data_IF_071890785383
#
_entry.id   IF_071890785383
#
_cell.length_a   1.000
_cell.length_b   1.000
_cell.length_c   1.000
_cell.angle_alpha   90.00
_cell.angle_beta   90.00
_cell.angle_gamma   90.00
#
_symmetry.space_group_name_H-M   'P 1'
#
loop_
_entity.id
_entity.type
_entity.pdbx_description
1 polymer ?
#
# COMPACT_ATOMS: atom_id res chain seq x y z
N UNK A 1 -5.11 -17.36 -17.31
CA UNK A 1 -6.10 -16.37 -16.02
C UNK A 1 -5.21 -14.99 -15.79
N UNK A 2 -5.26 -14.00 -16.44
CA UNK A 2 -5.06 -12.55 -16.33
C UNK A 2 -4.76 -11.96 -15.08
N UNK A 3 -5.55 -12.56 -13.97
CA UNK A 3 -5.52 -12.54 -12.69
C UNK A 3 -4.43 -13.09 -11.83
N UNK A 4 -4.38 -13.79 -12.29
CA UNK A 4 -2.34 -14.16 -11.68
C UNK A 4 -1.48 -13.26 -11.89
N UNK A 5 -1.70 -12.72 -12.97
CA UNK A 5 -0.57 -11.52 -13.76
C UNK A 5 -0.75 -10.01 -13.08
N UNK A 6 -1.67 -10.19 -12.85
CA UNK A 6 -2.58 -8.98 -12.07
C UNK A 6 -2.05 -8.47 -10.37
N UNK A 7 -2.05 -10.34 -9.98
CA UNK A 7 -1.60 -10.03 -8.61
C UNK A 7 0.02 -10.60 -8.16
N UNK A 8 0.69 -10.58 -9.59
CA UNK A 8 1.83 -10.86 -9.81
C UNK A 8 3.24 -9.21 -9.83
N UNK A 9 1.99 -8.82 -10.75
CA UNK A 9 2.62 -7.20 -10.78
C UNK A 9 2.06 -6.11 -9.85
N UNK A 10 1.35 -6.21 -8.84
CA UNK A 10 0.83 -5.78 -8.76
C UNK A 10 1.72 -5.58 -7.31
N UNK A 11 2.31 -6.81 -6.38
CA UNK A 11 3.48 -7.67 -5.56
C UNK A 11 4.57 -6.88 -5.88
N UNK A 12 5.21 -7.13 -7.35
CA UNK A 12 6.24 -6.46 -8.13
C UNK A 12 6.24 -4.76 -7.78
N UNK A 13 5.14 -4.09 -7.94
CA UNK A 13 4.72 -2.72 -7.61
C UNK A 13 5.47 -1.96 -6.33
N UNK A 14 4.75 -3.21 -5.44
CA UNK A 14 4.60 -3.06 -3.98
C UNK A 14 6.10 -3.13 -3.03
N UNK A 15 6.86 -3.31 -3.98
CA UNK A 15 8.38 -3.56 -3.45
C UNK A 15 9.52 -2.92 -3.74
N UNK A 16 10.62 -2.94 -3.65
CA UNK A 16 11.55 -2.17 -3.21
C UNK A 16 12.30 -1.73 -4.33
N UNK A 17 12.75 -0.99 -5.76
CA UNK A 17 13.34 -0.84 -6.59
C UNK A 17 14.84 -1.93 -6.59
N UNK A 18 15.42 -2.05 -5.93
CA UNK A 18 16.79 -2.86 -5.27
C UNK A 18 16.06 -4.26 -4.94
N UNK A 19 14.67 -4.37 -4.87
CA UNK A 19 14.38 -6.18 -4.70
C UNK A 19 14.76 -7.02 -5.83
N UNK A 20 15.42 -8.39 -5.43
CA UNK A 20 15.56 -9.20 -6.02
C UNK A 20 14.61 -9.95 -7.16
N UNK A 21 14.45 -9.90 -8.64
CA UNK A 21 13.30 -10.71 -8.89
C UNK A 21 12.85 -11.93 -8.01
N UNK A 22 13.62 -12.70 -7.59
CA UNK A 22 13.51 -14.09 -7.02
C UNK A 22 12.61 -13.49 -5.43
N UNK A 23 12.17 -12.62 -4.76
CA UNK A 23 11.41 -12.09 -4.03
C UNK A 23 10.47 -11.85 -4.45
N UNK A 24 10.33 -11.10 -5.76
CA UNK A 24 8.43 -10.87 -6.57
C UNK A 24 8.42 -12.36 -6.54
N UNK A 25 8.63 -13.43 -7.47
CA UNK A 25 8.33 -14.63 -7.86
C UNK A 25 8.20 -15.27 -6.50
N UNK A 26 8.91 -15.50 -5.40
CA UNK A 26 8.11 -16.15 -4.25
C UNK A 26 7.14 -15.45 -3.91
N UNK A 27 6.98 -14.67 -3.77
CA UNK A 27 5.96 -13.39 -3.16
C UNK A 27 4.22 -13.84 -4.13
N UNK A 28 4.92 -14.16 -5.51
CA UNK A 28 3.57 -14.22 -6.66
C UNK A 28 3.15 -15.73 -6.12
N UNK A 29 3.78 -16.16 -5.80
CA UNK A 29 3.39 -18.11 -5.91
C UNK A 29 3.04 -18.14 -5.26
N UNK A 30 3.21 -17.66 -3.90
CA UNK A 30 2.64 -17.77 -2.35
C UNK A 30 0.89 -17.27 -2.17
N UNK A 31 1.18 -15.85 -3.32
CA UNK A 31 0.06 -15.42 -2.99
C UNK A 31 -1.03 -16.48 -4.19
N UNK A 32 -0.92 -17.14 -5.38
CA UNK A 32 -1.55 -17.87 -6.14
C UNK A 32 -1.07 -19.11 -5.38
N UNK A 33 -0.40 -19.81 -4.94
CA UNK A 33 -0.80 -21.39 -4.54
C UNK A 33 -1.32 -21.32 -2.91
N UNK A 34 -0.89 -19.93 -2.24
CA UNK A 34 -1.48 -20.54 -1.28
C UNK A 34 -3.41 -19.53 -0.88
N UNK A 35 -3.10 -18.16 -1.26
CA UNK A 35 -3.99 -17.71 -1.25
C UNK A 35 -5.26 -17.66 -2.62
N UNK A 36 -5.16 -18.17 -3.86
CA UNK A 36 -6.14 -17.75 -4.64
C UNK A 36 -6.36 -19.42 -4.80
N UNK A 37 -5.58 -20.64 -5.63
CA UNK A 37 -6.16 -21.61 -5.65
C UNK A 37 -6.72 -22.39 -4.37
N UNK A 38 -7.12 -22.76 -3.17
CA UNK A 38 -7.36 -23.09 -2.17
C UNK A 38 -8.78 -22.79 -2.35
N UNK A 39 -8.91 -21.59 -2.59
CA UNK A 39 -10.34 -20.83 -2.80
C UNK A 39 -11.32 -21.37 -3.93
N UNK A 40 -10.75 -21.30 -4.73
CA UNK A 40 -11.71 -21.99 -5.87
C UNK A 40 -11.26 -20.75 -7.61
N UNK A 41 -10.04 -19.67 -6.72
CA UNK A 41 -9.70 -18.81 -7.82
C UNK A 41 -10.04 -17.44 -7.33
N UNK A 42 -10.18 -15.96 -8.19
CA UNK A 42 -10.16 -14.99 -8.09
C UNK A 42 -11.66 -14.09 -7.49
N UNK A 43 -12.50 -14.76 -7.71
CA UNK A 43 -13.70 -13.77 -7.24
C UNK A 43 -14.33 -14.95 -5.90
N UNK A 44 -13.60 -15.75 -5.79
CA UNK A 44 -13.91 -16.72 -4.60
C UNK A 44 -12.69 -16.46 -3.11
N UNK A 45 -11.65 -15.95 -3.47
CA UNK A 45 -11.00 -15.32 -2.21
C UNK A 45 -11.37 -14.64 -1.07
N UNK A 46 -11.00 -15.21 -0.06
CA UNK A 46 -12.19 -14.55 1.04
C UNK A 46 -10.50 -12.80 1.34
N UNK A 47 -9.70 -12.77 0.41
CA UNK A 47 -9.14 -11.71 1.27
C UNK A 47 -7.42 -11.51 -0.32
N UNK A 48 -7.20 -10.31 -0.25
CA UNK A 48 -6.66 -10.02 -1.51
C UNK A 48 -5.64 -10.73 -1.65
N UNK A 49 -5.06 -11.67 -2.86
CA UNK A 49 -4.42 -12.46 -2.90
C UNK A 49 -2.72 -11.63 -3.08
N UNK A 50 -2.53 -10.77 -3.37
CA UNK A 50 -1.37 -10.09 -3.52
C UNK A 50 -0.78 -9.25 -2.31
N UNK A 51 -1.85 -8.89 -1.27
CA UNK A 51 -1.27 -8.62 0.02
C UNK A 51 -1.48 -9.88 0.92
N UNK A 52 -2.32 -10.79 0.58
CA UNK A 52 -1.20 -12.13 1.19
C UNK A 52 -0.07 -12.19 0.74
N UNK A 53 0.25 -12.47 -0.39
CA UNK A 53 1.80 -12.69 -0.73
C UNK A 53 2.85 -11.50 -0.16
N UNK A 54 2.55 -10.12 -0.53
CA UNK A 54 3.19 -9.57 0.51
C UNK A 54 3.12 -9.52 1.92
N UNK A 55 2.42 -9.67 2.69
CA UNK A 55 2.40 -10.12 4.28
C UNK A 55 3.51 -11.15 4.22
N UNK A 56 3.14 -12.18 3.20
CA UNK A 56 3.97 -13.46 3.74
C UNK A 56 5.88 -12.52 3.27
N UNK A 57 5.83 -11.79 2.09
CA UNK A 57 7.48 -11.13 2.23
C UNK A 57 8.04 -10.49 3.35
N UNK A 58 7.27 -9.52 4.01
CA UNK A 58 7.11 -9.07 5.12
C UNK A 58 7.37 -9.75 6.44
N UNK A 59 6.93 -10.95 6.58
CA UNK A 59 7.47 -11.84 7.57
C UNK A 59 8.17 -12.59 7.05
N UNK A 60 8.75 -12.95 6.44
CA UNK A 60 9.86 -13.88 5.23
C UNK A 60 11.58 -13.18 5.34
N UNK A 61 11.41 -11.92 5.04
CA UNK A 61 12.24 -11.09 4.39
C UNK A 61 12.04 -9.65 4.77
N UNK A 62 11.93 -9.13 6.13
CA UNK A 62 11.35 -8.03 6.36
C UNK A 62 12.92 -6.90 5.88
N UNK A 63 13.98 -7.57 6.18
CA UNK A 63 15.21 -6.49 5.75
C UNK A 63 15.19 -6.18 4.37
N UNK A 64 14.69 -7.57 3.54
CA UNK A 64 14.87 -7.11 2.09
C UNK A 64 13.49 -6.62 1.35
N UNK A 65 12.62 -6.05 2.02
CA UNK A 65 11.08 -5.70 1.81
C UNK A 65 11.37 -4.01 2.53
N UNK A 66 12.03 -4.04 3.36
CA UNK A 66 11.90 -2.48 3.71
C UNK A 66 13.31 -1.69 3.81
N UNK A 67 13.82 -2.11 3.00
CA UNK A 67 15.08 -1.45 2.52
C UNK A 67 15.60 -0.99 0.91
N UNK A 68 15.05 0.49 0.99
CA UNK A 68 15.01 1.39 0.06
C UNK A 68 16.34 1.62 0.12
N UNK A 69 16.52 1.89 -1.47
CA UNK A 69 17.88 2.71 -1.54
C UNK A 69 19.29 2.13 -0.57
N UNK A 70 18.83 1.06 -0.33
CA UNK A 70 20.84 0.78 0.57
C UNK A 70 20.18 1.45 2.26
N UNK A 71 19.09 1.95 2.39
CA UNK A 71 18.90 2.56 4.12
C UNK A 71 17.68 1.65 4.25
N UNK A 72 17.78 1.32 5.42
CA UNK A 72 16.74 0.35 6.43
C UNK A 72 15.50 1.18 6.88
N UNK A 73 14.34 1.27 6.50
CA UNK A 73 13.37 2.12 7.27
C UNK A 73 13.74 2.26 9.00
N UNK A 74 14.39 1.25 9.40
CA UNK A 74 14.59 1.16 10.95
C UNK A 74 15.93 1.70 11.16
N UNK A 75 16.60 1.97 10.53
CA UNK A 75 18.04 3.32 10.51
C UNK A 75 17.14 4.32 10.26
N UNK A 76 16.65 4.40 9.24
CA UNK A 76 15.99 6.02 9.05
C UNK A 76 14.91 6.57 10.83
N UNK A 77 14.40 5.34 11.37
CA UNK A 77 13.35 5.32 12.35
C UNK A 77 14.77 5.54 13.66
N UNK A 78 15.56 4.80 13.44
CA UNK A 78 16.91 5.20 15.10
C UNK A 78 17.77 6.50 14.64
N UNK A 79 17.93 6.99 13.36
CA UNK A 79 18.37 8.49 13.21
C UNK A 79 18.01 9.19 12.98
N UNK A 80 17.35 9.43 14.77
CA UNK A 80 16.26 10.79 15.07
C UNK A 80 17.00 12.05 15.54
N UNK A 81 17.99 11.41 15.12
CA UNK A 81 19.27 13.17 16.23
C UNK A 81 20.18 13.25 14.88
N UNK A 82 20.37 12.88 13.68
CA UNK A 82 21.48 13.34 12.86
C UNK A 82 21.59 13.54 11.51
N UNK A 83 20.21 12.79 11.29
CA UNK A 83 20.10 13.56 9.44
C UNK A 83 18.77 14.47 9.74
N UNK A 84 18.85 15.83 9.88
CA UNK A 84 18.26 16.38 9.02
C UNK A 84 17.86 15.93 7.50
N UNK A 85 16.86 15.46 7.74
CA UNK A 85 16.04 15.04 6.04
C UNK A 85 15.71 16.24 5.86
N UNK A 86 16.26 16.92 4.78
CA UNK A 86 15.38 18.45 4.13
C UNK A 86 14.30 18.00 4.08
N UNK A 87 13.28 18.76 4.62
CA UNK A 87 11.97 19.18 4.22
C UNK A 87 11.60 18.52 3.29
N UNK A 88 11.11 16.74 3.03
CA UNK A 88 10.73 16.74 1.64
C UNK A 88 9.37 17.70 1.25
N UNK A 89 10.28 18.09 0.28
CA UNK A 89 8.88 19.36 -0.67
C UNK A 89 7.95 18.75 -0.82
N UNK A 90 6.96 19.14 -0.61
CA UNK A 90 5.68 18.38 -1.14
C UNK A 90 5.84 18.37 -2.64
N UNK A 91 5.98 19.32 -3.53
CA UNK A 91 6.77 18.82 -4.86
C UNK A 91 7.42 17.30 -4.93
N UNK A 92 8.45 17.22 -3.87
CA UNK A 92 9.30 15.95 -4.22
C UNK A 92 8.39 14.31 -3.92
N UNK A 93 7.59 14.78 -3.14
CA UNK A 93 6.50 13.52 -2.89
C UNK A 93 5.36 13.28 -4.01
N UNK A 94 5.23 14.21 -4.54
CA UNK A 94 3.86 14.13 -5.85
C UNK A 94 4.80 13.53 -6.79
N UNK A 95 5.75 14.38 -7.11
CA UNK A 95 6.82 13.76 -8.31
C UNK A 95 7.43 12.43 -7.95
N UNK A 96 7.50 11.72 -6.81
CA UNK A 96 7.89 10.36 -6.20
C UNK A 96 9.36 10.49 -6.16
N UNK A 97 10.29 11.56 -5.79
CA UNK A 97 11.76 11.87 -5.65
C UNK A 97 11.91 11.26 -3.83
N UNK A 98 11.56 10.45 -3.73
CA UNK A 98 11.72 9.93 -2.44
C UNK A 98 11.97 8.55 -2.14
N UNK A 99 13.01 7.72 -1.54
CA UNK A 99 13.00 6.33 -1.36
C UNK A 99 11.76 5.52 -0.82
N UNK A 100 11.25 5.10 -2.01
CA UNK A 100 9.88 3.76 -1.56
C UNK A 100 9.57 3.51 -2.48
N UNK A 101 8.72 2.51 -2.47
CA UNK A 101 8.05 1.27 -3.24
C UNK A 101 7.84 1.71 -4.86
N UNK A 102 8.20 0.67 -5.57
CA UNK A 102 8.42 0.91 -7.38
C UNK A 102 7.45 1.85 -7.72
N UNK A 103 6.33 1.13 -7.57
CA UNK A 103 4.56 1.70 -8.18
C UNK A 103 4.24 2.89 -7.29
N UNK A 104 4.84 3.58 -6.49
CA UNK A 104 4.11 4.19 -4.91
C UNK A 104 4.77 5.74 -4.80
N UNK A 105 5.64 5.54 -5.93
CA UNK A 105 6.35 6.87 -6.24
C UNK A 105 6.50 8.01 -6.51
N UNK A 106 5.30 7.58 -7.76
CA UNK A 106 4.38 9.11 -8.25
C UNK A 106 3.08 9.31 -7.76
N UNK A 107 2.47 10.36 -6.72
CA UNK A 107 1.38 10.22 -6.33
C UNK A 107 0.51 10.42 -7.07
N UNK A 108 0.89 11.60 -7.82
CA UNK A 108 0.41 12.15 -9.48
C UNK A 108 -0.22 11.19 -9.94
N UNK A 109 0.32 10.26 -10.24
CA UNK A 109 0.10 8.99 -11.09
C UNK A 109 -1.29 8.07 -10.62
N UNK A 110 -0.83 8.02 -9.01
CA UNK A 110 -2.08 7.45 -8.41
C UNK A 110 -3.29 8.24 -7.97
N UNK A 111 -3.41 9.33 -7.79
CA UNK A 111 -4.17 10.44 -7.90
C UNK A 111 -4.79 10.32 -9.41
N UNK A 112 -4.49 10.27 -10.32
CA UNK A 112 -4.98 10.24 -11.96
C UNK A 112 -6.00 8.91 -11.85
N UNK A 113 -5.30 7.65 -11.90
CA UNK A 113 -5.83 6.47 -11.59
C UNK A 113 -6.81 6.40 -11.14
N UNK A 114 -7.48 7.04 -9.50
CA UNK A 114 -8.16 6.99 -8.27
C UNK A 114 -9.39 7.95 -9.13
N UNK A 115 -8.76 9.07 -10.00
CA UNK A 115 -9.71 10.10 -10.67
C UNK A 115 -10.79 9.07 -11.25
N UNK A 116 -10.04 8.01 -12.33
CA UNK A 116 -10.60 7.33 -13.39
C UNK A 116 -11.39 6.61 -12.81
N UNK A 117 -11.17 5.88 -11.76
CA UNK A 117 -11.61 4.75 -10.82
C UNK A 117 -12.99 5.55 -9.86
N UNK A 118 -13.12 6.67 -9.99
CA UNK A 118 -14.11 7.66 -9.61
C UNK A 118 -15.42 7.50 -10.22
N UNK A 119 -14.44 8.12 -11.76
CA UNK A 119 -16.12 8.13 -12.91
C UNK A 119 -16.84 6.55 -12.85
N UNK A 120 -15.64 5.71 -12.99
CA UNK A 120 -15.93 4.48 -13.76
C UNK A 120 -16.56 3.23 -12.62
N UNK A 121 -16.60 3.58 -11.47
CA UNK A 121 -17.04 2.57 -10.10
C UNK A 121 -17.42 3.41 -8.78
N UNK A 122 -18.40 4.29 -8.70
CA UNK A 122 -18.61 5.39 -7.97
C UNK A 122 -19.17 4.15 -6.62
N UNK A 123 -19.20 3.23 -6.42
CA UNK A 123 -19.99 2.40 -5.14
C UNK A 123 -18.65 1.72 -4.60
N UNK A 124 -17.28 1.11 -5.66
CA UNK A 124 -16.35 0.72 -4.68
C UNK A 124 -15.38 1.56 -3.92
N UNK A 125 -15.62 3.00 -4.00
CA UNK A 125 -14.93 4.49 -3.65
C UNK A 125 -15.11 4.35 -1.85
N UNK A 126 -16.18 3.65 -1.17
CA UNK A 126 -16.47 3.32 0.11
C UNK A 126 -15.32 3.11 0.97
N UNK A 127 -14.77 2.10 0.57
CA UNK A 127 -13.91 1.46 0.95
C UNK A 127 -12.25 1.85 1.10
N UNK A 128 -11.86 2.73 -0.19
CA UNK A 128 -10.96 3.22 -0.13
C UNK A 128 -11.12 4.62 1.02
N UNK A 129 -12.11 5.18 1.00
CA UNK A 129 -12.04 6.29 1.42
C UNK A 129 -12.29 6.10 3.25
N UNK A 130 -12.66 5.12 3.83
CA UNK A 130 -12.82 4.75 4.90
C UNK A 130 -11.48 4.26 5.19
N UNK A 131 -10.83 3.58 4.30
CA UNK A 131 -9.32 3.28 4.56
C UNK A 131 -8.62 4.49 4.71
N UNK A 132 -8.27 5.14 4.24
CA UNK A 132 -7.89 6.69 4.19
C UNK A 132 -8.32 7.41 5.16
N UNK A 133 -9.11 7.71 5.58
CA UNK A 133 -9.83 8.55 6.61
C UNK A 133 -9.10 7.46 7.83
N UNK A 134 -9.04 6.69 8.51
CA UNK A 134 -8.95 5.69 9.13
C UNK A 134 -7.09 6.02 9.51
N UNK A 135 -6.70 5.47 8.17
CA UNK A 135 -4.65 5.96 8.67
C UNK A 135 -4.49 7.27 8.76
N UNK A 136 -5.07 8.48 8.18
CA UNK A 136 -5.34 9.72 8.46
C UNK A 136 -5.24 9.74 10.46
N UNK A 137 -6.59 9.68 10.57
CA UNK A 137 -6.89 9.57 12.22
C UNK A 137 -5.85 8.84 12.90
N UNK A 138 -5.29 7.65 12.96
CA UNK A 138 -3.98 7.11 13.35
C UNK A 138 -2.77 7.91 13.18
N UNK A 139 -2.77 8.28 11.86
CA UNK A 139 -1.46 9.10 12.11
C UNK A 139 -1.37 10.79 12.78
N UNK A 140 -2.60 10.90 12.91
CA UNK A 140 -2.78 12.20 13.93
C UNK A 140 -2.96 12.00 15.24
N UNK A 141 -3.49 10.83 15.70
CA UNK A 141 -3.51 10.15 16.87
C UNK A 141 -1.92 10.09 17.32
N UNK A 142 -1.31 9.25 16.97
CA UNK A 142 0.41 9.02 16.81
C UNK A 142 1.25 9.23 16.34
N UNK A 143 1.19 11.06 15.86
CA UNK A 143 2.26 11.21 15.09
C UNK A 143 3.48 10.79 14.91
N UNK A 144 4.42 10.38 14.22
CA UNK A 144 5.86 9.77 13.77
C UNK A 144 6.98 10.82 13.54
N UNK A 145 6.55 11.64 12.76
CA UNK A 145 6.89 13.09 12.32
C UNK A 145 6.93 14.02 13.97
N UNK A 146 7.81 15.05 13.91
CA UNK A 146 8.20 15.90 14.97
C UNK A 146 7.44 17.26 14.45
N UNK A 147 7.67 17.19 13.29
CA UNK A 147 7.35 18.83 12.55
C UNK A 147 5.56 19.34 12.48
N UNK A 148 4.87 18.58 12.80
CA UNK A 148 3.55 18.87 13.46
C UNK A 148 2.68 17.78 12.83
N UNK A 149 1.27 17.78 13.83
CA UNK A 149 0.27 16.73 13.51
C UNK A 149 -0.43 16.70 11.60
N UNK A 150 -0.73 17.96 11.35
CA UNK A 150 -0.87 17.88 9.62
C UNK A 150 0.46 17.34 8.34
N UNK A 151 1.49 17.89 8.93
CA UNK A 151 2.52 17.20 8.41
C UNK A 151 2.72 15.75 8.48
N UNK A 152 2.62 15.56 9.65
CA UNK A 152 2.69 14.13 9.97
C UNK A 152 1.63 13.09 9.24
N UNK A 153 0.52 13.22 8.97
CA UNK A 153 -0.63 12.52 8.62
C UNK A 153 -0.53 12.89 6.94
N UNK A 154 -0.06 14.06 6.23
CA UNK A 154 0.62 14.32 4.87
C UNK A 154 1.56 12.90 4.41
N UNK A 155 2.75 13.23 5.55
CA UNK A 155 4.09 12.86 4.64
C UNK A 155 3.53 11.03 4.69
N UNK A 156 2.74 10.35 6.04
CA UNK A 156 2.39 9.01 6.14
C UNK A 156 1.46 8.16 5.18
N UNK A 157 0.31 9.52 4.96
CA UNK A 157 -0.64 9.11 3.08
C UNK A 157 0.14 8.64 2.01
N UNK A 158 1.12 9.64 2.22
CA UNK A 158 2.04 10.10 0.88
C UNK A 158 3.13 9.24 1.10
N UNK A 159 3.98 8.69 2.08
CA UNK A 159 5.21 7.84 1.46
C UNK A 159 4.41 6.49 1.97
N UNK A 160 4.52 5.42 0.80
CA UNK A 160 4.57 4.43 0.97
C UNK A 160 3.56 3.84 0.12
N UNK A 161 3.14 2.31 0.42
CA UNK A 161 2.12 1.23 -0.51
C UNK A 161 0.81 1.62 -0.15
N UNK A 162 -0.15 3.07 0.83
CA UNK A 162 -1.09 3.00 1.58
C UNK A 162 -1.99 3.79 0.64
N UNK A 163 -1.76 4.47 -0.32
CA UNK A 163 -2.14 4.95 -1.34
C UNK A 163 -2.86 3.94 -2.42
N UNK A 164 -1.74 3.74 -3.03
CA UNK A 164 -1.31 1.98 -3.52
C UNK A 164 -2.53 0.94 -3.80
N UNK A 165 -2.38 0.50 -1.83
CA UNK A 165 -3.30 -0.04 -2.01
C UNK A 165 -4.55 0.61 -1.44
N UNK A 166 -4.97 1.32 -1.16
CA UNK A 166 -6.80 1.71 -0.89
C UNK A 166 -7.10 1.93 -2.51
N UNK A 167 -6.38 2.39 -3.56
CA UNK A 167 -7.00 2.37 -4.87
C UNK A 167 -7.34 1.12 -5.75
N UNK A 168 -5.78 0.35 -5.35
CA UNK A 168 -5.85 -1.01 -6.13
C UNK A 168 -6.14 -2.26 -5.53
N UNK A 169 -6.06 -2.69 -4.27
CA UNK A 169 -5.89 -3.62 -3.56
C UNK A 169 -7.17 -3.78 -2.67
N UNK A 170 -7.52 -2.39 -2.21
CA UNK A 170 -9.23 -2.74 -1.41
C UNK A 170 -10.37 -2.96 -2.10
N UNK A 171 -10.44 -2.00 -3.10
CA UNK A 171 -11.93 -2.40 -4.32
C UNK A 171 -11.93 -3.52 -4.82
N UNK A 172 -11.11 -4.57 -4.66
CA UNK A 172 -11.19 -5.77 -5.38
C UNK A 172 -12.61 -6.62 -5.21
N UNK A 173 -13.38 -7.09 -6.20
CA UNK A 173 -14.77 -7.17 -6.13
C UNK A 173 -15.11 -8.64 -4.91
N UNK A 174 -13.86 -9.50 -5.05
CA UNK A 174 -13.94 -10.36 -4.19
C UNK A 174 -14.26 -10.52 -2.93
N UNK A 175 -13.46 -9.40 -2.33
CA UNK A 175 -13.12 -9.14 -0.55
C UNK A 175 -14.01 -8.31 -0.07
N UNK A 176 -14.36 -7.32 -0.88
CA UNK A 176 -14.94 -5.45 -0.61
C UNK A 176 -16.42 -6.31 -0.62
N UNK A 177 -17.19 -5.65 0.12
CA UNK A 177 -18.73 -5.41 0.42
C UNK A 177 -19.05 -4.84 -0.33
N UNK A 178 -20.13 -5.28 -0.93
CA UNK A 178 -21.18 -4.88 -2.37
C UNK A 178 -21.91 -3.38 -1.55
N UNK A 179 -21.87 -2.90 -0.09
CA UNK A 179 -23.06 -2.18 0.31
C UNK A 179 -22.12 -0.86 0.24
N UNK A 180 -22.71 0.05 0.31
CA UNK A 180 -21.72 1.68 0.63
C UNK A 180 -21.60 2.04 2.56
N UNK A 181 -22.30 1.67 3.26
CA UNK A 181 -22.26 1.24 4.37
C UNK A 181 -20.81 0.55 5.42
N UNK A 182 -21.75 -0.65 4.63
CA UNK A 182 -20.51 -1.96 4.70
C UNK A 182 -18.96 -1.47 4.27
N UNK A 183 -18.45 -1.42 3.35
CA UNK A 183 -17.56 -0.78 2.06
C UNK A 183 -16.93 0.21 3.36
N UNK A 184 -17.47 0.81 3.74
CA UNK A 184 -16.69 1.78 4.83
C UNK A 184 -16.52 1.70 6.09
N UNK A 185 -17.17 0.55 6.73
CA UNK A 185 -17.00 0.10 8.06
C UNK A 185 -15.95 -0.63 7.78
N UNK A 186 -15.47 -1.19 6.72
CA UNK A 186 -14.36 -2.38 6.22
C UNK A 186 -12.97 -1.73 6.17
N UNK A 187 -13.15 -0.66 4.93
CA UNK A 187 -11.89 0.31 5.02
C UNK A 187 -11.72 0.51 6.35
N UNK A 188 -12.76 1.41 7.16
CA UNK A 188 -12.42 1.83 8.33
C UNK A 188 -11.24 0.75 9.41
N UNK A 189 -11.71 -0.68 9.47
CA UNK A 189 -11.64 -2.08 10.23
C UNK A 189 -9.74 -2.06 9.76
N UNK A 190 -9.90 -2.38 7.94
CA UNK A 190 -8.54 -2.33 7.43
C UNK A 190 -7.45 -1.33 7.42
N UNK A 191 -8.26 0.12 7.78
CA UNK A 191 -6.89 1.41 8.06
C UNK A 191 -6.80 1.38 9.74
N UNK A 192 -7.15 0.41 10.64
CA UNK A 192 -6.82 0.38 11.78
C UNK A 192 -5.77 -1.08 12.15
N UNK A 193 -6.09 -1.48 11.33
CA UNK A 193 -4.93 -2.67 11.99
C UNK A 193 -3.87 -2.58 11.11
#
# INVERSE_FOLDING_TARGET
DLSAVFTGAAIALMLPAGASPLLALAGSVFAVCAAKLPFGGALHAPFVPAAAGLAFLCVSWPEKVFTYDGVSIAAMLQVKNSIRLNPLNFFDLLLGNYPGPMGTGCIAVLLACSAYFLIRRRKALWAPLGFLAACAAMAAIFPRVYSGRLTSVVMELSSGALVFAAIFLLPDPASAPPGRASGFVYGIFTGVL
#
